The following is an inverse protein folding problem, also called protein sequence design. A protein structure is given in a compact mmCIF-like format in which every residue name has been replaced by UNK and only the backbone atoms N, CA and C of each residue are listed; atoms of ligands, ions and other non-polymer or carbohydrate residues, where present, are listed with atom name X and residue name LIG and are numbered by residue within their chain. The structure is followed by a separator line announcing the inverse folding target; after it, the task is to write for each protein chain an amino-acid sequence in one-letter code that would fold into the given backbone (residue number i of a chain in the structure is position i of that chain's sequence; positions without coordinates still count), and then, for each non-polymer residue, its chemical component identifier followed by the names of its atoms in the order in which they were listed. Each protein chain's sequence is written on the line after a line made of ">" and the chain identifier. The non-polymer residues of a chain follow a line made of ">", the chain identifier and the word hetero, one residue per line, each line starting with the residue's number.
data_IF_526408639854
#
_entry.id   IF_526408639854
#
_cell.length_a   1.000
_cell.length_b   1.000
_cell.length_c   1.000
_cell.angle_alpha   90.00
_cell.angle_beta   90.00
_cell.angle_gamma   90.00
#
_symmetry.space_group_name_H-M   'P 1'
#
loop_
_entity.id
_entity.type
_entity.pdbx_description
1 polymer ?
#
# COMPACT_ATOMS: atom_id res chain seq x y z
N UNK A 1 -10.66 5.10 16.37
CA UNK A 1 -10.55 3.74 17.70
C UNK A 1 -10.93 4.29 19.02
N UNK A 2 -12.52 4.62 19.13
CA UNK A 2 -13.36 4.69 20.38
C UNK A 2 -13.55 3.41 20.65
N UNK A 3 -13.06 2.68 22.15
CA UNK A 3 -13.18 1.34 22.36
C UNK A 3 -12.44 0.28 22.29
N UNK A 4 -11.13 0.40 21.64
CA UNK A 4 -10.08 -0.38 20.94
C UNK A 4 -9.64 -0.93 22.23
N UNK A 5 -9.13 -0.42 23.42
CA UNK A 5 -8.63 -1.18 24.71
C UNK A 5 -9.55 -1.79 25.54
N UNK A 6 -10.82 -1.33 25.19
CA UNK A 6 -11.89 -2.24 26.03
C UNK A 6 -12.75 -3.50 25.27
N UNK A 7 -12.28 -3.50 23.71
CA UNK A 7 -12.60 -4.90 23.15
C UNK A 7 -11.36 -5.49 22.97
N UNK A 8 -9.82 -5.30 23.10
CA UNK A 8 -8.68 -5.94 23.58
C UNK A 8 -8.50 -6.59 24.89
N UNK A 9 -9.39 -6.29 25.86
CA UNK A 9 -9.54 -6.78 26.85
C UNK A 9 -10.53 -7.82 27.35
N UNK A 10 -11.36 -7.39 26.26
CA UNK A 10 -12.38 -8.74 25.59
C UNK A 10 -11.70 -9.73 24.79
N UNK A 11 -10.31 -10.02 24.66
CA UNK A 11 -10.07 -11.30 24.41
C UNK A 11 -8.61 -11.74 25.67
N UNK A 12 -9.49 -12.84 26.03
CA UNK A 12 -8.74 -13.38 27.03
C UNK A 12 -7.43 -13.72 26.63
N UNK A 13 -7.08 -14.59 25.63
CA UNK A 13 -5.94 -15.23 24.73
C UNK A 13 -4.91 -13.63 24.51
N UNK A 14 -5.27 -12.97 24.61
CA UNK A 14 -4.61 -11.42 23.61
C UNK A 14 -3.66 -11.33 22.83
N UNK A 15 -4.38 -12.79 22.03
CA UNK A 15 -3.90 -12.55 20.40
C UNK A 15 -4.15 -11.54 19.52
N UNK A 16 -5.16 -10.27 19.84
CA UNK A 16 -5.79 -9.39 19.00
C UNK A 16 -4.12 -8.12 19.69
N UNK A 17 -3.49 -7.70 20.73
CA UNK A 17 -2.85 -6.99 21.17
C UNK A 17 -1.72 -6.35 20.19
N UNK A 18 -1.50 -7.43 19.32
CA UNK A 18 -0.25 -6.98 18.30
C UNK A 18 -1.19 -5.97 17.46
N UNK A 19 -2.43 -6.15 16.71
CA UNK A 19 -3.05 -5.31 16.10
C UNK A 19 -2.95 -3.84 16.33
N UNK A 20 -3.36 -3.74 17.74
CA UNK A 20 -3.11 -2.05 18.32
C UNK A 20 -1.27 -1.97 18.20
N UNK A 21 -0.56 -2.07 18.72
CA UNK A 21 0.45 -2.30 18.29
C UNK A 21 0.94 -1.70 16.68
N UNK A 22 0.60 -2.97 16.01
CA UNK A 22 0.97 -2.35 14.54
C UNK A 22 0.05 -1.31 13.86
N UNK A 23 -0.78 -1.15 14.38
CA UNK A 23 -1.79 0.46 14.16
C UNK A 23 -1.21 1.46 14.70
N UNK A 24 -0.42 2.00 15.30
CA UNK A 24 0.12 2.73 16.12
C UNK A 24 1.71 2.96 15.68
N UNK A 25 2.08 1.63 15.19
CA UNK A 25 3.60 1.56 14.91
C UNK A 25 3.70 1.20 13.39
N UNK A 26 2.95 0.48 13.17
CA UNK A 26 3.54 0.53 11.56
C UNK A 26 2.87 0.47 10.44
N UNK A 27 1.40 0.43 10.54
CA UNK A 27 0.40 0.68 9.62
C UNK A 27 0.20 2.74 9.60
N UNK A 28 0.72 3.06 8.17
CA UNK A 28 -0.22 4.62 7.55
C UNK A 28 -1.21 4.46 6.80
N UNK A 29 -2.02 4.92 6.81
CA UNK A 29 -3.19 5.45 5.38
C UNK A 29 -2.53 5.87 4.26
N UNK A 30 -2.98 4.90 3.40
CA UNK A 30 -2.50 4.93 1.63
C UNK A 30 -2.36 6.25 1.42
N UNK A 31 -1.37 6.75 0.69
CA UNK A 31 -1.21 8.53 0.22
C UNK A 31 -0.51 9.05 1.40
N UNK A 32 0.20 8.92 2.66
CA UNK A 32 0.42 9.36 3.72
C UNK A 32 2.41 9.92 3.07
N UNK A 33 2.58 10.71 3.37
CA UNK A 33 2.43 11.98 4.68
C UNK A 33 1.05 12.96 4.18
N UNK A 34 0.70 12.81 2.58
CA UNK A 34 -0.23 13.02 2.16
C UNK A 34 -1.88 12.43 2.24
N UNK A 35 -2.27 12.87 1.08
CA UNK A 35 -3.90 11.90 0.63
C UNK A 35 -3.81 11.65 -0.29
N UNK A 36 -4.69 10.10 -0.71
CA UNK A 36 -5.07 9.32 -1.62
C UNK A 36 -5.42 10.46 -2.42
N UNK A 37 -5.20 10.24 -3.90
CA UNK A 37 -5.63 10.51 -5.50
C UNK A 37 -5.68 8.75 -6.75
N UNK A 38 -6.57 9.99 -7.08
CA UNK A 38 -6.85 9.16 -8.62
C UNK A 38 -6.22 8.35 -9.06
N UNK A 39 -4.96 8.35 -8.88
CA UNK A 39 -3.51 8.02 -9.19
C UNK A 39 -3.04 7.18 -8.02
N UNK A 40 -2.94 7.26 -7.42
CA UNK A 40 -2.63 6.84 -6.31
C UNK A 40 -3.54 5.32 -5.41
N UNK A 41 -4.65 5.63 -6.04
CA UNK A 41 -5.73 4.52 -5.89
C UNK A 41 -5.30 3.39 -6.82
N UNK A 42 -5.36 4.08 -7.75
CA UNK A 42 -5.42 3.26 -9.19
C UNK A 42 -4.02 2.19 -9.11
N UNK A 43 -2.86 2.86 -8.67
CA UNK A 43 -1.22 2.28 -8.25
C UNK A 43 -1.63 1.52 -7.53
N UNK A 44 -2.30 1.72 -6.16
CA UNK A 44 -3.02 0.55 -5.32
C UNK A 44 -3.54 -0.70 -5.44
N UNK A 45 -4.66 -0.11 -5.98
CA UNK A 45 -5.50 -1.32 -6.21
C UNK A 45 -5.40 -2.10 -7.66
N UNK A 46 -4.19 -1.82 -8.50
CA UNK A 46 -3.50 -2.65 -9.43
C UNK A 46 -2.66 -3.12 -9.02
N UNK A 47 -2.07 -3.69 -8.00
CA UNK A 47 -0.92 -4.24 -7.07
C UNK A 47 -0.03 -3.90 -7.50
N UNK A 48 0.21 -3.04 -8.40
CA UNK A 48 1.94 -2.94 -9.01
C UNK A 48 2.92 -3.38 -8.52
N UNK A 49 3.23 -2.62 -7.43
CA UNK A 49 4.32 -3.03 -6.27
C UNK A 49 4.86 -4.13 -5.39
N UNK A 50 3.47 -5.08 -5.03
CA UNK A 50 3.66 -6.46 -5.19
C UNK A 50 4.11 -6.99 -6.11
N UNK A 51 3.33 -6.93 -7.15
CA UNK A 51 3.73 -7.54 -8.44
C UNK A 51 5.31 -7.51 -8.83
N UNK A 52 5.55 -6.11 -8.88
CA UNK A 52 6.98 -6.41 -8.94
C UNK A 52 7.89 -6.90 -7.97
N UNK A 53 7.82 -7.00 -6.88
CA UNK A 53 8.20 -7.73 -6.02
C UNK A 53 8.62 -9.51 -6.22
N UNK A 54 7.60 -9.58 -6.33
CA UNK A 54 7.02 -10.90 -7.20
C UNK A 54 7.56 -11.74 -8.41
N UNK A 55 7.55 -10.57 -9.27
CA UNK A 55 8.58 -11.15 -10.80
C UNK A 55 10.01 -11.11 -9.82
N UNK A 56 10.44 -10.25 -9.26
CA UNK A 56 11.90 -10.30 -8.80
C UNK A 56 11.99 -11.89 -7.64
N UNK A 57 11.35 -12.37 -7.01
CA UNK A 57 11.55 -13.37 -6.23
C UNK A 57 10.92 -14.95 -6.81
N UNK A 58 10.43 -14.69 -8.36
CA UNK A 58 10.19 -15.58 -8.87
C UNK A 58 11.22 -15.89 -9.93
N UNK A 59 12.38 -15.34 -9.98
CA UNK A 59 13.13 -15.57 -10.97
C UNK A 59 12.74 -14.51 -12.19
N UNK A 60 12.12 -13.98 -12.63
CA UNK A 60 11.08 -13.79 -14.18
C UNK A 60 11.88 -12.46 -14.13
N UNK A 61 12.23 -11.65 -13.42
CA UNK A 61 13.17 -10.29 -13.74
C UNK A 61 14.21 -9.54 -12.62
N UNK A 62 15.08 -9.40 -13.39
CA UNK A 62 16.08 -8.63 -12.41
C UNK A 62 15.64 -7.35 -11.58
N UNK A 63 16.29 -7.44 -10.39
CA UNK A 63 15.37 -6.20 -9.18
C UNK A 63 15.30 -4.63 -10.42
N UNK A 64 16.37 -4.75 -11.03
CA UNK A 64 16.79 -3.19 -11.61
C UNK A 64 15.56 -2.89 -12.27
N UNK A 65 15.58 -4.72 -13.22
CA UNK A 65 14.43 -4.67 -14.60
C UNK A 65 12.68 -4.01 -14.04
N UNK A 66 12.53 -5.07 -12.99
CA UNK A 66 11.20 -4.94 -12.76
C UNK A 66 10.89 -3.49 -12.09
N UNK A 67 11.65 -3.17 -11.22
CA UNK A 67 11.41 -1.70 -10.53
C UNK A 67 11.12 -0.19 -11.70
N UNK A 68 11.95 -0.86 -12.91
CA UNK A 68 12.38 0.33 -14.14
C UNK A 68 10.80 0.11 -14.90
N UNK A 69 10.50 -1.29 -15.23
CA UNK A 69 8.89 -1.70 -15.42
C UNK A 69 7.86 -0.91 -14.74
N UNK A 70 7.75 -1.27 -13.58
CA UNK A 70 6.84 -0.99 -12.68
C UNK A 70 6.49 0.76 -12.57
N UNK A 71 8.00 1.59 -12.48
CA UNK A 71 7.84 3.08 -12.61
C UNK A 71 7.62 3.23 -13.92
N UNK A 72 7.67 2.80 -15.53
CA UNK A 72 6.65 3.46 -16.32
C UNK A 72 5.42 3.33 -16.43
N UNK A 73 4.99 2.09 -15.44
CA UNK A 73 3.54 1.90 -15.61
C UNK A 73 2.94 2.69 -14.87
N UNK A 74 3.59 3.38 -13.27
CA UNK A 74 2.90 4.21 -12.58
C UNK A 74 2.71 5.41 -13.06
N UNK A 75 4.23 5.87 -13.91
CA UNK A 75 4.06 7.41 -14.82
C UNK A 75 3.07 7.44 -15.71
N UNK A 76 2.66 5.76 -15.96
CA UNK A 76 1.84 6.08 -17.50
C UNK A 76 0.36 6.62 -16.55
N UNK A 77 0.19 5.87 -15.37
CA UNK A 77 -1.49 6.23 -14.41
C UNK A 77 -1.49 7.41 -14.31
N UNK A 78 0.08 7.95 -13.63
CA UNK A 78 0.30 9.40 -13.42
C UNK A 78 -0.59 10.67 -14.56
N UNK A 79 0.25 10.47 -15.58
CA UNK A 79 0.12 11.14 -17.00
C UNK A 79 -1.36 10.73 -17.22
N UNK A 80 -2.26 9.50 -17.24
CA UNK A 80 -3.62 9.83 -17.35
C UNK A 80 -4.46 10.31 -16.74
N UNK A 81 -4.29 10.50 -15.41
CA UNK A 81 -4.84 11.15 -14.82
C UNK A 81 -4.76 12.63 -14.26
N UNK A 82 -3.56 12.97 -14.82
CA UNK A 82 -3.25 14.82 -14.84
C UNK A 82 -3.74 15.03 -16.41
N UNK A 83 -3.72 14.02 -17.41
CA UNK A 83 -4.39 14.36 -19.01
C UNK A 83 -6.36 14.88 -18.69
N UNK A 84 -6.65 13.86 -17.27
CA UNK A 84 -8.05 13.80 -16.57
C UNK A 84 -8.50 15.06 -16.15
N UNK A 85 -7.38 16.25 -15.43
CA UNK A 85 -7.70 16.93 -14.47
C UNK A 85 -8.17 16.60 -13.34
N UNK A 86 -7.87 15.15 -12.49
CA UNK A 86 -8.41 14.66 -11.32
C UNK A 86 -6.87 14.62 -10.76
N UNK A 87 -5.81 15.18 -10.80
CA UNK A 87 -4.87 14.95 -10.17
C UNK A 87 -3.97 16.30 -10.44
#
# INVERSE_FOLDING_TARGET
>A
MKNLKKRLAQDPSGKYVILDTIARTATTNVGYPGFSNAAIDEVFNTFLIPQMFAEVAQDRKSASQSVRDTNRAIQAIFRKWRKRGKI
#
